data_IF_113486193498
#
_entry.id   IF_113486193498
#
_cell.length_a   1.000
_cell.length_b   1.000
_cell.length_c   1.000
_cell.angle_alpha   90.00
_cell.angle_beta   90.00
_cell.angle_gamma   90.00
#
_symmetry.space_group_name_H-M   'P 1'
#
loop_
_entity.id
_entity.type
_entity.pdbx_description
1 polymer ?
#
# COMPACT_ATOMS: atom_id res chain seq x y z
N UNK A 1 2.25 18.97 6.24
CA UNK A 1 3.47 18.34 5.20
C UNK A 1 4.17 16.72 6.04
N UNK A 2 4.40 17.18 6.71
CA UNK A 2 4.98 15.99 8.07
C UNK A 2 4.01 15.37 8.29
N UNK A 3 2.56 15.51 8.67
CA UNK A 3 1.63 14.61 8.88
C UNK A 3 1.53 13.83 7.48
N UNK A 4 1.35 14.11 5.96
CA UNK A 4 1.34 13.18 5.53
C UNK A 4 2.14 11.90 4.82
N UNK A 5 3.90 12.54 5.18
CA UNK A 5 5.02 11.51 5.41
C UNK A 5 4.78 10.30 6.62
N UNK A 6 4.32 10.94 8.11
CA UNK A 6 4.01 10.27 8.83
C UNK A 6 2.74 9.04 8.37
N UNK A 7 2.20 9.52 7.79
CA UNK A 7 1.03 8.38 7.43
C UNK A 7 1.19 7.48 6.68
N UNK A 8 2.29 7.76 5.74
CA UNK A 8 2.81 7.52 4.01
C UNK A 8 3.53 5.94 5.15
N UNK A 9 4.51 6.45 5.98
CA UNK A 9 5.55 5.87 6.86
C UNK A 9 4.81 4.47 7.54
N UNK A 10 3.66 4.72 8.21
CA UNK A 10 3.00 3.90 9.01
C UNK A 10 1.77 3.10 8.14
N UNK A 11 1.05 3.48 7.19
CA UNK A 11 0.93 2.48 6.14
C UNK A 11 1.70 1.67 5.35
N UNK A 12 2.96 2.13 5.05
CA UNK A 12 4.29 1.56 4.54
C UNK A 12 4.58 0.20 6.10
N UNK A 13 4.83 0.55 6.64
CA UNK A 13 5.18 -0.48 7.89
C UNK A 13 3.85 -1.53 8.06
N UNK A 14 2.86 -0.67 7.92
CA UNK A 14 1.21 -1.63 8.70
C UNK A 14 1.42 -3.12 6.81
N UNK A 15 1.71 -2.37 6.00
CA UNK A 15 1.84 -3.46 4.52
C UNK A 15 2.76 -4.45 4.35
N UNK A 16 3.85 -3.90 4.85
CA UNK A 16 5.44 -4.36 4.70
C UNK A 16 5.10 -5.38 5.99
N UNK A 17 4.74 -5.21 7.30
CA UNK A 17 4.70 -6.27 8.49
C UNK A 17 3.52 -7.01 8.65
N UNK A 18 2.39 -6.80 7.87
CA UNK A 18 1.44 -8.02 7.31
C UNK A 18 1.97 -8.72 6.65
N UNK A 19 2.74 -8.37 5.24
CA UNK A 19 3.18 -8.76 4.14
C UNK A 19 4.56 -9.95 4.75
N UNK A 20 4.95 -9.33 5.75
CA UNK A 20 6.22 -10.33 6.40
C UNK A 20 5.84 -11.13 7.64
N UNK A 21 4.56 -11.47 7.71
CA UNK A 21 3.65 -11.94 8.57
C UNK A 21 3.27 -13.43 8.19
N UNK A 22 2.91 -12.99 7.03
CA UNK A 22 2.05 -14.41 5.91
C UNK A 22 3.79 -15.06 5.72
N UNK A 23 4.89 -14.44 5.03
CA UNK A 23 6.19 -14.94 4.74
C UNK A 23 6.29 -16.40 4.93
N UNK A 24 5.63 -16.72 6.48
CA UNK A 24 6.32 -17.94 7.10
C UNK A 24 4.82 -19.03 6.72
N UNK A 25 3.72 -19.13 6.14
CA UNK A 25 2.99 -19.52 5.92
C UNK A 25 2.10 -19.64 4.50
N UNK A 26 2.87 -19.16 3.43
CA UNK A 26 2.56 -18.95 1.90
C UNK A 26 3.72 -18.09 0.85
N UNK A 27 4.29 -18.52 -0.18
CA UNK A 27 5.37 -17.49 -0.31
C UNK A 27 4.16 -16.88 -1.68
N UNK A 28 3.70 -17.35 -2.28
CA UNK A 28 2.62 -16.41 -3.07
C UNK A 28 1.65 -15.51 -2.40
N UNK A 29 1.65 -15.16 -0.91
CA UNK A 29 0.53 -14.58 -0.12
C UNK A 29 1.26 -12.99 -0.06
N UNK A 30 2.58 -13.00 0.04
CA UNK A 30 3.23 -11.89 0.45
C UNK A 30 3.14 -11.04 -0.63
N UNK A 31 3.05 -11.13 -2.24
CA UNK A 31 2.44 -10.85 -3.06
C UNK A 31 0.80 -10.32 -3.26
N UNK A 32 0.29 -11.08 -3.07
CA UNK A 32 -1.06 -10.78 -2.86
C UNK A 32 -1.85 -9.47 -2.25
N UNK A 33 -0.95 -9.62 -0.57
CA UNK A 33 -1.30 -8.76 0.04
C UNK A 33 -1.18 -6.95 -0.01
N UNK A 34 -0.01 -7.13 -0.39
CA UNK A 34 0.34 -5.16 -1.10
C UNK A 34 -0.74 -5.35 -2.28
N UNK A 35 -0.54 -5.84 -3.40
CA UNK A 35 -1.36 -5.77 -5.17
C UNK A 35 -2.72 -5.66 -4.90
N UNK A 36 -3.61 -6.34 -2.99
CA UNK A 36 -4.56 -6.29 -3.08
C UNK A 36 -4.91 -4.33 -2.30
N UNK A 37 -4.42 -4.27 -1.79
CA UNK A 37 -4.00 -2.58 -1.11
C UNK A 37 -3.63 -1.77 -2.91
N UNK A 38 -3.26 -1.86 -3.43
CA UNK A 38 -2.86 -1.10 -4.75
C UNK A 38 -4.19 -1.03 -4.95
N UNK A 39 -4.86 -2.13 -5.49
CA UNK A 39 -6.13 -2.01 -6.45
C UNK A 39 -7.62 -1.35 -5.12
N UNK A 40 -7.45 -1.98 -4.03
CA UNK A 40 -8.60 -0.86 -2.69
C UNK A 40 -8.00 0.69 -2.83
N UNK A 41 -6.59 0.85 -2.95
CA UNK A 41 -5.99 2.56 -3.62
C UNK A 41 -6.40 3.43 -4.84
N UNK A 42 -6.73 2.44 -5.62
CA UNK A 42 -7.11 2.53 -7.31
C UNK A 42 -8.93 3.04 -7.20
N UNK A 43 -9.42 1.90 -6.80
CA UNK A 43 -10.92 2.08 -6.05
C UNK A 43 -11.36 3.27 -5.28
N UNK A 44 -10.69 3.60 -4.43
CA UNK A 44 -11.21 4.65 -3.43
C UNK A 44 -10.34 6.04 -4.19
N UNK A 45 -9.47 6.07 -4.90
CA UNK A 45 -8.87 6.87 -5.60
C UNK A 45 -10.39 7.11 -6.76
N UNK A 46 -10.48 6.69 -7.61
CA UNK A 46 -11.93 6.57 -8.85
C UNK A 46 -13.11 7.24 -7.42
N UNK A 47 -13.34 6.22 -6.84
CA UNK A 47 -14.75 6.79 -5.86
C UNK A 47 -14.57 8.29 -5.22
N UNK A 48 -13.47 8.92 -4.94
CA UNK A 48 -12.84 9.86 -4.89
C UNK A 48 -13.38 11.44 -5.45
N UNK A 49 -13.19 11.03 -6.93
CA UNK A 49 -13.88 11.69 -8.12
C UNK A 49 -15.29 11.76 -8.09
N UNK A 50 -16.21 11.17 -7.62
CA UNK A 50 -17.47 11.11 -7.20
C UNK A 50 -18.32 11.66 -5.94
N UNK A 51 -17.54 11.81 -5.22
CA UNK A 51 -17.56 12.41 -4.01
C UNK A 51 -17.83 14.09 -4.07
N UNK A 52 -16.85 14.51 -4.66
CA UNK A 52 -16.39 16.29 -4.90
C UNK A 52 -15.98 16.47 -3.22
N UNK A 53 -15.98 18.15 -3.36
CA UNK A 53 -15.48 19.23 -2.16
C UNK A 53 -14.82 18.41 -1.31
N UNK A 54 -14.42 19.21 0.01
CA UNK A 54 -13.35 19.17 0.71
C UNK A 54 -12.98 17.54 1.10
N UNK A 55 -14.41 16.97 1.40
CA UNK A 55 -14.10 15.83 1.13
C UNK A 55 -14.08 14.67 0.46
N UNK A 56 -14.15 15.08 -0.44
CA UNK A 56 -13.19 14.56 -1.88
C UNK A 56 -11.49 15.06 -1.99
N UNK A 57 -11.00 15.91 -1.54
CA UNK A 57 -9.78 16.16 -1.58
C UNK A 57 -9.04 15.59 -0.75
N UNK A 58 -9.64 14.91 0.78
CA UNK A 58 -8.97 13.78 1.87
C UNK A 58 -9.00 13.17 1.36
N UNK A 59 -9.91 12.28 0.79
CA UNK A 59 -9.45 11.28 0.30
C UNK A 59 -9.33 11.16 -1.18
N UNK A 60 -9.07 11.86 -1.69
CA UNK A 60 -7.59 11.74 -3.01
C UNK A 60 -6.30 11.37 -2.56
N UNK A 61 -6.14 12.20 -1.21
CA UNK A 61 -4.76 12.64 -0.62
C UNK A 61 -4.70 11.27 0.02
N UNK A 62 -5.39 10.45 1.16
CA UNK A 62 -5.43 9.01 1.47
C UNK A 62 -4.98 7.92 0.70
N UNK A 63 -5.75 8.39 -0.82
CA UNK A 63 -5.53 7.26 -1.85
C UNK A 63 -4.16 7.37 -2.44
N UNK A 64 -3.41 8.16 -2.99
CA UNK A 64 -2.55 8.75 -3.29
C UNK A 64 -1.31 8.37 -2.10
N UNK A 65 -1.38 8.73 -0.94
CA UNK A 65 -0.54 7.82 0.08
C UNK A 65 -0.49 6.25 -0.08
N UNK A 66 -1.51 5.93 -0.11
CA UNK A 66 -1.75 4.34 0.14
C UNK A 66 -1.50 3.53 -1.26
N UNK A 67 -1.60 4.49 -2.24
CA UNK A 67 -0.87 4.10 -3.34
C UNK A 67 0.80 3.94 -3.72
N UNK A 68 1.41 4.72 -2.99
CA UNK A 68 2.62 5.29 -3.02
C UNK A 68 3.76 4.15 -2.27
N UNK A 69 2.92 4.04 -1.25
CA UNK A 69 3.19 3.09 0.25
C UNK A 69 3.32 1.84 -0.48
N UNK A 70 1.77 1.02 -0.69
CA UNK A 70 2.08 -0.21 -1.26
C UNK A 70 2.60 -0.29 -2.79
N UNK A 71 3.09 0.53 -3.64
CA UNK A 71 3.89 0.27 -4.28
C UNK A 71 5.17 0.25 -4.15
N UNK A 72 6.21 0.82 -3.22
CA UNK A 72 7.35 0.91 -2.28
C UNK A 72 7.03 -0.23 -1.37
N UNK A 73 6.11 -1.05 -1.11
CA UNK A 73 5.98 -1.96 -0.07
C UNK A 73 5.91 -3.38 -1.23
N UNK A 74 5.43 -3.28 -2.20
CA UNK A 74 5.66 -4.60 -3.58
C UNK A 74 7.16 -4.50 -3.71
N UNK A 75 8.06 -3.02 -4.36
CA UNK A 75 9.51 -3.40 -4.46
C UNK A 75 10.40 -3.94 -3.31
N UNK A 76 10.08 -3.52 -1.99
CA UNK A 76 10.90 -4.24 -0.69
C UNK A 76 10.44 -5.48 -0.96
N UNK A 77 9.15 -6.17 -0.82
CA UNK A 77 8.56 -7.73 -1.19
C UNK A 77 9.33 -7.97 -2.21
N UNK A 78 9.43 -7.76 -3.30
CA UNK A 78 10.21 -8.12 -4.43
C UNK A 78 11.52 -8.89 -4.84
N UNK A 79 12.22 -7.60 -4.01
CA UNK A 79 13.27 -7.16 -3.41
C UNK A 79 13.68 -8.35 -2.88
N UNK A 80 13.25 -8.87 -1.49
CA UNK A 80 13.20 -9.62 -0.88
C UNK A 80 12.83 -11.24 -1.11
N UNK A 81 12.01 -11.27 -2.02
CA UNK A 81 11.70 -12.89 -2.59
C UNK A 81 12.49 -13.05 -3.80
N UNK A 82 13.49 -11.86 -4.47
CA UNK A 82 14.52 -12.14 -5.38
C UNK A 82 15.63 -12.85 -5.01
N UNK A 83 16.11 -11.82 -3.41
CA UNK A 83 17.34 -12.63 -2.90
C UNK A 83 16.90 -14.04 -2.22
N UNK A 84 15.68 -14.14 -1.97
CA UNK A 84 15.47 -15.58 -1.42
C UNK A 84 15.41 -17.08 -2.62
N UNK A 85 14.81 -16.48 -4.09
CA UNK A 85 14.96 -17.47 -5.12
C UNK A 85 16.22 -17.47 -5.41
N UNK A 86 17.42 -16.95 -5.13
CA UNK A 86 19.09 -18.03 -5.39
C UNK A 86 19.34 -19.06 -3.58
#
# INVERSE_FOLDING_TARGET
MMEFWFMNIIFAALIIGISLFFRNKKPPVMYIIPSAFTAVSIILLIASFTIGGFSGMGMTVISICLLISSAAALIVVSFYGFLKSE
#
